data_IF_310833773843
#
_entry.id   IF_310833773843
#
_cell.length_a   1.000
_cell.length_b   1.000
_cell.length_c   1.000
_cell.angle_alpha   90.00
_cell.angle_beta   90.00
_cell.angle_gamma   90.00
#
_symmetry.space_group_name_H-M   'P 1'
#
loop_
_entity.id
_entity.type
_entity.pdbx_description
1 polymer ?
#
# COMPACT_ATOMS: atom_id res chain seq x y z
N UNK A 1 -17.63 5.83 -1.69
CA UNK A 1 -17.93 4.47 -2.37
C UNK A 1 -16.84 3.60 -1.65
N UNK A 2 -17.35 1.73 -1.65
CA UNK A 2 -16.58 0.86 -1.04
C UNK A 2 -15.09 0.34 -1.91
N UNK A 3 -14.24 0.78 -1.83
CA UNK A 3 -12.76 0.61 -3.13
C UNK A 3 -12.50 -0.57 -2.39
N UNK A 4 -12.70 -1.57 -1.46
CA UNK A 4 -12.13 -2.77 -0.99
C UNK A 4 -13.14 -4.01 -2.31
N UNK A 5 -13.68 -4.08 -2.82
CA UNK A 5 -14.38 -5.07 -4.03
C UNK A 5 -13.38 -4.89 -4.80
N UNK A 6 -13.26 -4.05 -5.06
CA UNK A 6 -12.01 -3.87 -6.48
C UNK A 6 -10.85 -4.14 -5.87
N UNK A 7 -9.85 -4.42 -4.98
CA UNK A 7 -8.61 -4.88 -4.32
C UNK A 7 -8.63 -6.11 -4.40
N UNK A 8 -9.87 -6.60 -3.52
CA UNK A 8 -10.37 -7.83 -3.68
C UNK A 8 -10.16 -8.95 -4.80
N UNK A 9 -10.62 -8.42 -5.83
CA UNK A 9 -10.58 -8.84 -6.89
C UNK A 9 -9.65 -8.91 -7.87
N UNK A 10 -8.86 -7.75 -7.51
CA UNK A 10 -7.24 -7.41 -8.56
C UNK A 10 -6.62 -8.93 -7.34
N UNK A 11 -6.76 -8.59 -6.53
CA UNK A 11 -5.57 -9.95 -5.65
C UNK A 11 -6.41 -11.41 -6.36
N UNK A 12 -7.43 -11.97 -6.16
CA UNK A 12 -8.31 -12.73 -6.08
C UNK A 12 -7.92 -13.23 -7.84
N UNK A 13 -8.01 -12.29 -9.00
CA UNK A 13 -7.63 -12.52 -10.45
C UNK A 13 -7.04 -11.81 -10.80
N UNK A 14 -5.58 -11.50 -10.82
CA UNK A 14 -4.44 -10.87 -11.25
C UNK A 14 -4.39 -10.67 -12.96
N UNK A 15 -4.60 -11.93 -13.54
CA UNK A 15 -4.60 -12.27 -14.68
C UNK A 15 -5.56 -11.34 -15.81
N UNK A 16 -6.80 -11.43 -15.44
CA UNK A 16 -7.76 -10.16 -15.86
C UNK A 16 -7.21 -8.74 -15.92
N UNK A 17 -6.61 -8.23 -14.95
CA UNK A 17 -5.52 -7.41 -14.93
C UNK A 17 -4.42 -7.03 -15.60
N UNK A 18 -3.71 -7.91 -16.24
CA UNK A 18 -2.73 -8.06 -17.13
C UNK A 18 -1.22 -8.42 -16.03
N UNK A 19 -1.75 -8.60 -14.70
CA UNK A 19 -0.57 -8.46 -13.83
C UNK A 19 -0.25 -10.34 -13.97
N UNK A 20 0.88 -10.25 -13.56
CA UNK A 20 1.81 -12.00 -13.40
C UNK A 20 2.57 -12.34 -12.17
N UNK A 21 1.55 -11.54 -11.38
CA UNK A 21 1.83 -11.89 -9.75
C UNK A 21 3.52 -11.30 -9.77
N UNK A 22 3.98 -10.25 -10.26
CA UNK A 22 5.16 -9.81 -10.17
C UNK A 22 4.43 -7.83 -9.12
N UNK A 23 5.39 -7.57 -8.00
CA UNK A 23 5.56 -6.48 -7.41
C UNK A 23 5.26 -5.00 -8.03
N UNK A 24 6.24 -4.84 -8.54
CA UNK A 24 6.03 -3.65 -9.90
C UNK A 24 5.25 -3.64 -10.51
N UNK A 25 4.28 -4.48 -11.34
CA UNK A 25 3.24 -4.00 -12.36
C UNK A 25 2.18 -3.85 -11.06
N UNK A 26 1.75 -4.69 -10.28
CA UNK A 26 0.76 -4.44 -9.69
C UNK A 26 0.84 -3.00 -8.88
N UNK A 27 1.99 -2.37 -8.24
CA UNK A 27 2.18 -1.33 -7.40
C UNK A 27 1.59 -0.21 -8.38
N UNK A 28 2.42 -0.61 -9.84
CA UNK A 28 2.03 0.71 -10.91
C UNK A 28 0.42 0.53 -11.45
N UNK A 29 0.11 -0.77 -11.21
CA UNK A 29 -1.34 -0.85 -11.68
C UNK A 29 -2.38 -0.11 -10.53
N UNK A 30 -2.24 0.09 -9.31
CA UNK A 30 -2.78 0.52 -8.43
C UNK A 30 -2.44 2.02 -7.85
N UNK A 31 -1.23 2.14 -8.31
CA UNK A 31 -1.08 4.02 -8.51
C UNK A 31 -1.44 4.67 -9.79
N UNK A 32 -1.89 3.67 -10.91
CA UNK A 32 -3.03 4.68 -12.11
C UNK A 32 -4.41 4.13 -11.44
N UNK A 33 -4.85 3.51 -11.10
CA UNK A 33 -6.26 3.19 -10.28
C UNK A 33 -6.19 4.83 -9.16
N UNK A 34 -5.28 5.17 -8.30
CA UNK A 34 -5.32 6.46 -7.67
C UNK A 34 -5.31 7.51 -8.35
N UNK A 35 -5.10 7.73 -9.21
CA UNK A 35 -4.93 8.45 -10.04
C UNK A 35 -5.99 9.10 -11.01
N UNK A 36 -6.61 7.96 -11.44
CA UNK A 36 -7.93 8.01 -12.34
C UNK A 36 -9.13 8.43 -11.46
N UNK A 37 -8.78 8.05 -9.92
CA UNK A 37 -10.13 8.38 -9.13
C UNK A 37 -9.82 9.66 -8.19
N UNK A 38 -10.69 10.07 -8.93
CA UNK A 38 -11.12 12.24 -8.69
C UNK A 38 -10.85 12.14 -6.96
N UNK A 39 -11.42 10.97 -6.68
CA UNK A 39 -11.23 11.13 -4.83
C UNK A 39 -10.07 10.70 -4.25
N UNK A 40 -8.79 10.63 -4.76
CA UNK A 40 -7.82 9.73 -3.99
C UNK A 40 -7.51 8.46 -3.63
N UNK A 41 -7.76 7.45 -4.09
CA UNK A 41 -7.85 6.31 -3.39
C UNK A 41 -7.10 5.95 -2.34
N UNK A 42 -5.66 6.41 -2.47
CA UNK A 42 -4.34 6.09 -1.65
C UNK A 42 -4.32 7.63 -0.94
N UNK A 43 -5.31 8.65 -0.84
CA UNK A 43 -5.54 9.86 -0.14
C UNK A 43 -5.30 9.62 1.49
N UNK A 44 -4.51 9.82 1.99
CA UNK A 44 -4.00 9.33 3.96
C UNK A 44 -3.27 8.04 3.56
N UNK A 45 -2.66 7.22 2.79
CA UNK A 45 -2.18 6.33 2.78
C UNK A 45 -0.70 6.33 3.22
N UNK A 46 -0.10 7.27 3.34
CA UNK A 46 1.66 7.11 3.41
C UNK A 46 1.69 7.69 4.71
N UNK A 47 0.54 8.41 5.24
CA UNK A 47 0.30 9.47 6.79
C UNK A 47 0.02 8.21 7.66
N UNK A 48 -0.93 7.22 7.40
CA UNK A 48 -1.76 5.93 7.56
C UNK A 48 -0.15 4.65 8.05
N UNK A 49 0.58 4.95 7.44
CA UNK A 49 2.11 3.94 6.80
C UNK A 49 2.90 4.41 8.13
N UNK A 50 2.88 5.60 7.77
CA UNK A 50 3.74 6.19 8.85
C UNK A 50 3.76 5.97 10.62
N UNK A 51 1.90 5.69 10.92
CA UNK A 51 1.30 5.91 12.42
C UNK A 51 1.37 4.27 12.68
N UNK A 52 1.44 3.22 11.56
CA UNK A 52 1.08 1.64 11.52
C UNK A 52 3.06 1.84 12.09
N UNK A 53 3.54 2.20 11.77
CA UNK A 53 5.70 2.17 12.42
C UNK A 53 6.24 2.76 13.33
N UNK A 54 5.27 4.01 13.72
CA UNK A 54 5.48 5.47 14.63
C UNK A 54 6.75 5.63 14.24
N UNK A 55 6.62 5.85 13.17
CA UNK A 55 8.32 6.50 12.04
C UNK A 55 7.34 7.57 11.04
N UNK A 56 8.07 8.15 10.79
CA UNK A 56 7.93 9.50 9.00
C UNK A 56 9.03 8.49 9.11
N UNK A 57 8.53 8.58 7.37
CA UNK A 57 9.15 8.69 5.82
C UNK A 57 9.23 9.45 5.35
N UNK A 58 10.52 9.38 4.45
CA UNK A 58 10.49 9.93 3.28
C UNK A 58 10.89 9.30 1.98
N UNK A 59 10.50 7.98 2.15
CA UNK A 59 9.76 6.84 0.91
C UNK A 59 8.88 7.02 0.12
N UNK A 60 8.80 6.76 -1.18
CA UNK A 60 7.57 6.35 -1.17
C UNK A 60 6.72 5.17 -0.42
N UNK A 61 5.11 5.37 -0.21
CA UNK A 61 4.51 3.96 0.24
C UNK A 61 4.64 3.10 -0.46
N UNK A 62 5.04 2.56 -1.61
CA UNK A 62 4.92 1.35 -2.16
C UNK A 62 6.76 1.06 -2.29
N UNK A 63 7.80 1.69 -1.53
CA UNK A 63 8.79 1.14 -1.29
C UNK A 63 8.40 0.74 0.22
N UNK A 64 8.08 1.58 1.13
CA UNK A 64 7.72 1.08 2.23
C UNK A 64 6.99 -0.15 2.83
N UNK A 65 6.26 -0.43 1.43
CA UNK A 65 5.64 -1.93 2.00
C UNK A 65 6.65 -3.03 1.13
N UNK A 66 7.63 -2.54 0.26
CA UNK A 66 8.14 -3.48 -0.24
C UNK A 66 9.27 -3.67 0.96
N UNK A 67 10.16 -3.00 1.91
CA UNK A 67 10.99 -2.94 2.80
C UNK A 67 10.66 -3.38 4.00
N UNK A 68 9.45 -3.52 4.19
CA UNK A 68 8.50 -4.32 5.66
C UNK A 68 8.54 -5.78 4.52
N UNK A 69 8.25 -6.11 3.54
CA UNK A 69 7.73 -7.24 2.84
C UNK A 69 9.07 -8.21 2.57
N UNK A 70 9.94 -7.63 2.78
CA UNK A 70 11.07 -7.92 2.02
C UNK A 70 12.73 -7.32 2.57
N UNK A 71 12.83 -7.43 3.80
CA UNK A 71 13.86 -6.65 4.76
C UNK A 71 15.06 -7.37 4.43
N UNK A 72 15.49 -8.37 3.68
CA UNK A 72 16.37 -8.62 3.17
C UNK A 72 17.05 -7.86 1.64
N UNK A 73 15.99 -7.17 1.19
CA UNK A 73 16.52 -6.63 -0.16
C UNK A 73 16.82 -5.30 0.02
N UNK A 74 17.49 -4.66 -0.70
CA UNK A 74 17.24 -3.35 -1.15
C UNK A 74 16.18 -2.23 -1.13
N UNK A 75 15.46 -1.40 -0.74
CA UNK A 75 14.51 -0.79 -0.73
C UNK A 75 14.29 -0.29 -2.74
N UNK A 76 15.49 -0.24 -3.19
CA UNK A 76 15.79 0.28 -4.69
C UNK A 76 15.64 -0.86 -5.45
N UNK A 77 15.70 -1.78 -4.83
CA UNK A 77 15.41 -3.00 -5.61
C UNK A 77 13.93 -3.23 -6.53
N UNK A 78 13.24 -2.98 -5.53
CA UNK A 78 11.72 -3.14 -5.52
C UNK A 78 11.08 -3.09 -7.06
N UNK A 79 11.88 -2.41 -8.22
CA UNK A 79 11.47 -2.49 -9.65
C UNK A 79 12.57 -3.67 -10.47
N UNK A 80 13.43 -4.37 -9.68
CA UNK A 80 14.02 -5.50 -10.09
C UNK A 80 13.94 -6.43 -10.41
N UNK A 81 14.38 -7.54 -10.98
CA UNK A 81 13.74 -9.16 -11.06
C UNK A 81 14.18 -9.99 -9.18
N UNK A 82 12.44 -9.63 -8.63
CA UNK A 82 13.05 -10.77 -7.91
C UNK A 82 12.65 -12.33 -7.60
N UNK A 83 13.00 -12.97 -6.50
CA UNK A 83 12.61 -14.12 -6.56
C UNK A 83 11.11 -14.07 -6.76
N UNK A 84 10.37 -15.31 -6.80
CA UNK A 84 9.22 -15.52 -6.79
C UNK A 84 8.75 -15.51 -5.42
N UNK A 85 9.60 -16.27 -4.49
CA UNK A 85 8.98 -16.04 -3.02
C UNK A 85 9.07 -14.51 -2.57
N UNK A 86 10.12 -13.36 -3.09
CA UNK A 86 10.00 -12.17 -3.03
C UNK A 86 9.00 -11.12 -3.52
N UNK A 87 8.41 -11.91 -4.37
CA UNK A 87 7.49 -11.06 -5.44
C UNK A 87 5.79 -11.25 -4.86
N UNK A 88 6.36 -12.93 -4.08
CA UNK A 88 4.62 -13.21 -3.27
C UNK A 88 4.75 -12.70 -2.33
N UNK A 89 6.11 -12.28 -1.45
CA UNK A 89 5.41 -11.73 -0.16
C UNK A 89 5.36 -10.27 -0.19
N UNK A 90 5.86 -9.99 -0.93
CA UNK A 90 5.70 -8.25 -1.53
C UNK A 90 4.28 -7.79 -1.39
N UNK A 91 3.59 -8.94 -2.57
CA UNK A 91 2.24 -8.74 -2.80
C UNK A 91 1.15 -9.25 -1.94
N UNK A 92 1.56 -10.03 -0.97
CA UNK A 92 0.57 -10.54 0.12
C UNK A 92 0.50 -9.62 1.07
N UNK A 93 1.60 -8.63 1.32
CA UNK A 93 1.83 -7.78 2.30
C UNK A 93 1.20 -6.50 2.05
N UNK A 94 1.46 -5.98 0.44
CA UNK A 94 0.80 -5.29 -0.36
C UNK A 94 -0.50 -5.00 -0.09
N UNK A 95 -1.57 -5.96 -0.36
CA UNK A 95 -2.97 -6.50 -0.34
C UNK A 95 -3.51 -6.13 1.11
N UNK A 96 -2.96 -6.74 1.98
CA UNK A 96 -3.02 -6.70 3.60
C UNK A 96 -3.25 -5.60 3.89
N UNK A 97 -1.77 -4.24 3.22
CA UNK A 97 -1.76 -3.02 4.04
C UNK A 97 -2.71 -2.21 3.26
N UNK A 98 -2.97 -2.11 2.10
CA UNK A 98 -4.19 -1.81 1.01
C UNK A 98 -5.76 -1.95 1.83
N UNK A 99 -5.61 -3.05 2.32
CA UNK A 99 -7.19 -3.50 2.67
C UNK A 99 -7.14 -3.47 4.22
N UNK A 100 -6.13 -2.97 5.00
CA UNK A 100 -6.30 -2.80 6.30
C UNK A 100 -6.48 -1.15 6.36
N UNK A 101 -6.05 -0.33 5.19
CA UNK A 101 -6.06 0.87 4.94
C UNK A 101 -7.28 1.97 4.27
N UNK A 102 -8.08 0.78 3.41
CA UNK A 102 -9.06 1.20 3.46
C UNK A 102 -10.24 0.47 4.62
N UNK A 103 -9.94 -0.22 5.16
CA UNK A 103 -11.23 -0.34 6.56
C UNK A 103 -10.73 1.08 7.83
N UNK A 104 -9.69 1.44 7.63
CA UNK A 104 -9.64 2.51 8.38
C UNK A 104 -10.38 4.35 7.69
N UNK A 105 -9.98 4.13 6.30
CA UNK A 105 -10.67 4.91 5.33
C UNK A 105 -12.02 5.19 5.42
N UNK A 106 -12.82 3.85 5.52
CA UNK A 106 -14.37 3.43 5.28
C UNK A 106 -14.68 3.74 6.79
N UNK A 107 -14.05 3.69 7.90
CA UNK A 107 -14.80 4.87 9.30
C UNK A 107 -14.19 6.14 9.51
N UNK A 108 -15.10 6.83 9.67
CA UNK A 108 -14.99 8.50 9.87
C UNK A 108 -14.31 8.54 11.08
N UNK A 109 -14.93 7.87 12.04
CA UNK A 109 -14.00 7.60 13.84
C UNK A 109 -12.27 7.08 13.40
N UNK A 110 -12.29 6.21 13.08
CA UNK A 110 -10.91 5.44 12.49
C UNK A 110 -10.07 6.70 11.66
N UNK A 111 -10.36 7.38 10.64
CA UNK A 111 -9.72 8.15 10.15
C UNK A 111 -9.47 9.35 10.56
N UNK A 112 -10.41 10.25 11.47
CA UNK A 112 -10.02 11.09 12.54
C UNK A 112 -8.94 10.37 13.40
N UNK A 113 -8.80 9.49 13.86
CA UNK A 113 -7.52 8.81 14.81
C UNK A 113 -6.28 8.92 13.99
N UNK A 114 -6.60 8.41 13.31
CA UNK A 114 -5.30 8.47 12.49
C UNK A 114 -4.71 9.52 11.76
N UNK A 115 -5.35 10.34 11.55
CA UNK A 115 -4.72 11.67 11.25
C UNK A 115 -3.99 12.59 12.71
N UNK A 116 -5.09 12.29 13.67
CA UNK A 116 -4.41 13.12 14.78
C UNK A 116 -3.07 12.33 15.10
N UNK A 117 -2.68 11.06 15.20
CA UNK A 117 -2.33 10.21 15.63
C UNK A 117 -0.16 10.75 14.85
N UNK A 118 -0.81 10.64 13.34
CA UNK A 118 -0.21 11.38 12.38
C UNK A 118 0.58 12.57 13.26
N UNK A 119 -0.49 13.68 13.22
CA UNK A 119 -0.06 15.10 13.59
C UNK A 119 0.87 15.31 15.19
N UNK A 120 0.69 13.95 16.06
CA UNK A 120 1.19 13.87 17.31
C UNK A 120 2.54 13.04 17.02
N UNK A 121 3.00 12.47 16.10
CA UNK A 121 4.50 11.63 15.27
C UNK A 121 4.94 12.60 15.01
N UNK A 122 4.41 13.83 13.81
CA UNK A 122 4.88 14.40 13.25
C UNK A 122 5.64 15.68 14.00
N UNK A 123 4.93 16.25 15.30
CA UNK A 123 5.45 16.94 16.17
C UNK A 123 6.24 16.76 17.25
N UNK A 124 6.82 15.45 16.84
CA UNK A 124 7.80 14.43 18.07
C UNK A 124 9.33 15.33 17.69
#
# INVERSE_FOLDING_TARGET
MNDKPLIEDIRANPGTYGLNGRYYPTVMLLNGIDVAQSRGFFRGFAEWLCVQRQELSSFAWYKEIFREAVPEADPGEWRGPLTPEQDQRALDHLFTRVLEFLAVRNSREALIRMYADFRTLRGR
#
